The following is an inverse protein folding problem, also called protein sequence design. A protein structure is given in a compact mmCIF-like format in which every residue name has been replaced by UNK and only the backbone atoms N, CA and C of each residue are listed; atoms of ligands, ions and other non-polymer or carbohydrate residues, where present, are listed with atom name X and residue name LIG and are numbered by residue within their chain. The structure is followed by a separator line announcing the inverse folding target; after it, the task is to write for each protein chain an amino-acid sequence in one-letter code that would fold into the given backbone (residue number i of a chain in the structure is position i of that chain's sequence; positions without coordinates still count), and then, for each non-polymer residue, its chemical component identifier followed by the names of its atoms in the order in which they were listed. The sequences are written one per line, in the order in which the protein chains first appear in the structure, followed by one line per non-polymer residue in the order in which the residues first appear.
data_IF_722168547870
#
_entry.id   IF_722168547870
#
_cell.length_a   1.000
_cell.length_b   1.000
_cell.length_c   1.000
_cell.angle_alpha   90.00
_cell.angle_beta   90.00
_cell.angle_gamma   90.00
#
_symmetry.space_group_name_H-M   'P 1'
#
loop_
_entity.id
_entity.type
_entity.pdbx_description
1 polymer ?
#
# COMPACT_ATOMS: atom_id res chain seq x y z
N UNK A 1 -18.17 -8.54 4.09
CA UNK A 1 -18.66 -8.31 3.01
C UNK A 1 -17.15 -7.79 2.42
N UNK A 2 -16.76 -8.50 1.21
CA UNK A 2 -15.48 -8.24 0.75
C UNK A 2 -15.67 -7.21 -0.46
N UNK A 3 -14.72 -6.01 -0.20
CA UNK A 3 -15.09 -5.10 -1.18
C UNK A 3 -14.34 -5.67 -2.35
N UNK A 4 -14.49 -6.22 -3.23
CA UNK A 4 -14.39 -7.08 -3.94
C UNK A 4 -13.93 -6.64 -5.48
N UNK A 5 -14.37 -5.63 -5.34
CA UNK A 5 -14.75 -4.33 -7.02
C UNK A 5 -13.28 -2.84 -6.57
N UNK A 6 -13.06 -2.47 -5.22
CA UNK A 6 -12.44 -1.25 -4.59
C UNK A 6 -11.22 -1.51 -5.71
N UNK A 7 -10.89 -0.65 -6.87
CA UNK A 7 -10.04 -0.41 -7.82
C UNK A 7 -8.63 0.45 -7.24
N UNK A 8 -9.08 1.60 -6.32
CA UNK A 8 -8.24 2.42 -6.31
C UNK A 8 -8.84 2.63 -4.76
N UNK A 9 -7.71 3.10 -3.85
CA UNK A 9 -8.16 3.33 -2.50
C UNK A 9 -7.24 4.76 -2.09
N UNK A 10 -7.41 5.91 -2.31
CA UNK A 10 -7.07 7.24 -2.12
C UNK A 10 -7.09 7.73 -0.36
N UNK A 11 -5.40 6.96 0.45
CA UNK A 11 -5.60 8.12 1.84
C UNK A 11 -4.57 8.94 2.22
N UNK A 12 -4.35 9.84 1.22
CA UNK A 12 -3.47 10.71 1.48
C UNK A 12 -3.68 11.90 1.96
N UNK A 13 -2.49 12.16 2.64
CA UNK A 13 -2.98 13.20 3.70
C UNK A 13 -3.34 13.36 4.62
N UNK A 14 -3.45 12.12 5.43
CA UNK A 14 -4.03 11.61 6.93
C UNK A 14 -2.77 11.37 8.00
N UNK A 15 -3.02 10.71 8.80
CA UNK A 15 -1.76 10.77 10.16
C UNK A 15 -1.69 9.31 10.23
N UNK A 16 -1.97 8.37 9.51
CA UNK A 16 -1.72 7.07 9.25
C UNK A 16 -0.16 7.03 9.96
N UNK A 17 -0.04 6.46 11.21
CA UNK A 17 1.78 5.71 11.05
C UNK A 17 1.73 4.33 11.47
N UNK A 18 0.69 3.11 11.43
CA UNK A 18 0.65 1.90 11.15
C UNK A 18 -0.42 1.08 10.13
N UNK A 19 -0.07 0.38 9.42
CA UNK A 19 -1.34 -0.14 8.50
C UNK A 19 -1.28 -1.78 9.04
N UNK A 20 -2.42 -2.31 9.32
CA UNK A 20 -2.73 -3.52 9.83
C UNK A 20 -2.06 -4.38 8.70
N UNK A 21 -1.67 -5.63 9.19
CA UNK A 21 -1.12 -6.84 8.18
C UNK A 21 -2.08 -7.06 7.02
N UNK A 22 -3.13 -7.36 7.71
CA UNK A 22 -4.34 -7.81 6.87
C UNK A 22 -5.30 -6.33 6.45
N UNK A 23 -5.04 -5.71 6.36
CA UNK A 23 -5.76 -4.33 5.89
C UNK A 23 -6.42 -4.55 4.30
N UNK A 24 -5.59 -4.99 3.39
CA UNK A 24 -5.62 -5.08 1.91
C UNK A 24 -6.05 -5.88 1.73
N UNK A 25 -5.48 -7.58 2.51
CA UNK A 25 -6.13 -9.27 2.19
C UNK A 25 -7.02 -9.62 1.28
N UNK A 26 -8.37 -8.28 1.52
CA UNK A 26 -9.56 -9.14 0.66
C UNK A 26 -9.24 -8.05 -0.35
N UNK A 27 -8.78 -6.78 -0.93
CA UNK A 27 -9.14 -5.97 -1.54
C UNK A 27 -8.48 -6.83 -2.85
N UNK A 28 -8.93 -7.59 -3.67
CA UNK A 28 -8.64 -8.29 -4.44
C UNK A 28 -8.49 -7.54 -5.90
N UNK A 29 -9.33 -6.37 -6.31
CA UNK A 29 -9.17 -5.47 -7.07
C UNK A 29 -8.76 -4.53 -7.57
N UNK A 30 -7.96 -4.23 -6.08
CA UNK A 30 -7.25 -2.92 -5.91
C UNK A 30 -5.75 -2.92 -6.83
N UNK A 31 -5.65 -1.86 -7.62
CA UNK A 31 -4.72 -1.74 -8.09
C UNK A 31 -4.08 -0.52 -7.95
N UNK A 32 -4.50 0.62 -7.51
CA UNK A 32 -3.87 2.06 -6.89
C UNK A 32 -4.08 2.33 -5.51
N UNK A 33 -2.93 2.25 -4.80
CA UNK A 33 -3.23 2.63 -3.27
C UNK A 33 -2.58 3.67 -2.97
N UNK A 34 -2.74 4.79 -2.69
CA UNK A 34 -2.07 6.28 -2.32
C UNK A 34 -2.00 6.24 -1.08
N UNK A 35 -0.97 6.26 -0.81
CA UNK A 35 -0.11 6.76 1.39
C UNK A 35 0.40 7.92 1.47
N UNK A 36 0.71 8.61 0.40
CA UNK A 36 1.58 9.75 0.45
C UNK A 36 1.09 11.01 1.70
N UNK A 37 2.13 11.85 1.96
CA UNK A 37 1.93 12.41 3.01
C UNK A 37 1.16 12.16 4.42
N UNK A 38 2.01 10.80 5.06
CA UNK A 38 1.58 10.64 6.30
C UNK A 38 2.35 10.23 7.11
N UNK A 39 2.34 9.19 8.06
CA UNK A 39 3.44 9.23 8.64
C UNK A 39 4.21 7.88 9.19
N UNK A 40 3.78 6.86 7.89
CA UNK A 40 4.47 5.22 7.91
C UNK A 40 5.80 5.42 8.33
N UNK A 41 6.23 4.15 8.97
CA UNK A 41 7.70 4.42 9.29
C UNK A 41 8.11 2.86 8.58
N UNK A 42 7.25 2.17 8.07
CA UNK A 42 7.40 0.95 7.16
C UNK A 42 6.56 0.88 6.50
N UNK A 43 6.83 -0.06 4.79
CA UNK A 43 6.30 -0.41 4.07
C UNK A 43 5.03 -1.22 4.56
N UNK A 44 4.03 -0.92 3.90
CA UNK A 44 2.54 -2.11 4.52
C UNK A 44 2.88 -3.45 3.84
N UNK A 45 2.60 -4.78 4.61
CA UNK A 45 2.92 -6.48 4.21
C UNK A 45 1.62 -6.76 3.80
N UNK A 46 1.88 -7.20 2.84
CA UNK A 46 0.74 -8.18 1.86
C UNK A 46 -0.04 -7.52 1.49
N UNK A 47 0.37 -6.55 0.61
CA UNK A 47 -0.46 -5.72 -0.73
C UNK A 47 -0.75 -6.51 -1.54
N UNK A 48 -2.23 -6.40 -1.87
CA UNK A 48 -3.06 -7.18 -2.94
C UNK A 48 -1.83 -7.30 -4.70
N UNK A 49 -1.93 -8.90 -5.21
CA UNK A 49 -1.33 -8.99 -6.10
C UNK A 49 -1.60 -8.29 -7.52
N UNK A 50 -2.88 -7.75 -7.30
CA UNK A 50 -3.44 -6.74 -8.21
C UNK A 50 -2.88 -5.32 -8.32
N UNK A 51 -2.23 -4.81 -7.37
CA UNK A 51 -1.28 -3.80 -7.16
C UNK A 51 -0.71 -3.37 -8.17
N UNK A 52 -0.81 -2.35 -8.92
CA UNK A 52 -0.03 -1.41 -9.97
C UNK A 52 0.61 -0.30 -9.24
N UNK A 53 -0.41 0.53 -9.01
CA UNK A 53 0.85 1.84 -8.15
C UNK A 53 0.30 2.01 -6.71
N UNK A 54 1.50 1.82 -5.92
CA UNK A 54 1.71 2.45 -4.85
C UNK A 54 2.35 3.61 -4.57
N UNK A 55 1.76 4.98 -3.90
CA UNK A 55 2.58 5.85 -3.98
C UNK A 55 2.54 5.99 -2.55
N UNK A 56 3.72 5.92 -1.59
CA UNK A 56 4.50 6.38 -0.95
C UNK A 56 4.98 8.00 0.26
N UNK A 57 5.49 8.35 -1.10
CA UNK A 57 6.14 9.59 -1.08
C UNK A 57 5.93 10.58 0.68
N UNK A 58 6.98 11.04 0.84
CA UNK A 58 6.02 12.11 2.21
C UNK A 58 5.68 11.21 3.50
N UNK A 59 6.39 10.42 3.35
CA UNK A 59 6.29 9.94 4.70
C UNK A 59 7.86 9.43 5.66
N UNK A 60 8.08 8.51 6.78
CA UNK A 60 8.39 8.17 7.39
C UNK A 60 9.18 7.02 7.68
N UNK A 61 9.53 6.40 6.35
CA UNK A 61 9.86 5.00 6.02
C UNK A 61 11.24 4.69 5.89
N UNK A 62 11.60 4.12 6.83
CA UNK A 62 13.13 3.37 7.40
C UNK A 62 13.37 2.02 7.35
N UNK A 63 12.21 1.56 7.18
CA UNK A 63 11.96 -0.55 6.90
C UNK A 63 11.36 -0.83 5.92
N UNK A 64 11.75 -1.81 5.03
CA UNK A 64 11.05 -1.99 3.48
C UNK A 64 11.69 -3.82 4.35
N UNK A 65 10.74 -4.48 4.08
CA UNK A 65 10.64 -5.98 4.52
C UNK A 65 11.18 -6.41 3.17
N UNK A 66 11.80 -7.35 3.58
CA UNK A 66 12.35 -8.33 2.18
C UNK A 66 11.17 -8.87 1.84
N UNK A 67 9.67 -9.47 2.01
CA UNK A 67 8.62 -9.69 1.69
C UNK A 67 7.69 -8.61 0.71
N UNK A 68 7.95 -7.35 0.97
CA UNK A 68 7.07 -6.10 1.11
C UNK A 68 6.39 -6.19 -0.33
N UNK A 69 7.38 -6.51 -1.42
CA UNK A 69 6.61 -6.62 -2.68
C UNK A 69 6.66 -7.74 -3.33
N UNK A 70 6.38 -9.14 -2.41
CA UNK A 70 6.33 -10.67 -3.13
C UNK A 70 5.07 -11.01 -3.75
N UNK A 71 5.16 -10.99 -5.33
CA UNK A 71 4.46 -11.57 -5.58
C UNK A 71 4.06 -10.32 -6.67
N UNK A 72 4.59 -8.95 -6.38
CA UNK A 72 3.61 -7.54 -7.20
C UNK A 72 4.42 -7.30 -8.45
N UNK A 73 4.34 -8.51 -9.60
CA UNK A 73 5.06 -8.50 -10.97
C UNK A 73 5.02 -7.07 -11.79
N UNK A 74 3.54 -6.14 -11.67
CA UNK A 74 3.24 -5.10 -12.66
C UNK A 74 3.23 -3.81 -11.63
N UNK A 75 4.10 -3.67 -10.34
CA UNK A 75 3.74 -2.77 -9.73
C UNK A 75 4.55 -1.79 -9.79
N UNK A 76 4.13 -0.03 -10.03
CA UNK A 76 5.25 0.80 -9.53
C UNK A 76 5.02 1.17 -8.52
N UNK A 77 6.10 2.07 -7.87
CA UNK A 77 6.33 2.02 -6.45
C UNK A 77 6.93 3.64 -6.49
N UNK A 78 6.10 4.48 -6.24
CA UNK A 78 6.74 5.73 -6.60
C UNK A 78 7.10 6.44 -4.89
N UNK A 79 8.16 6.44 -4.21
CA UNK A 79 8.67 7.19 -2.88
C UNK A 79 9.10 7.80 -2.90
N UNK A 80 9.81 8.56 -4.20
CA UNK A 80 10.65 10.09 -4.04
C UNK A 80 9.49 11.40 -3.77
#
# INVERSE_FOLDING_TARGET
MSLSILKALYLVNNKITKIHPKAFVTLNALQKLYLSKNALVEIPRNLPKTLVELRIHDNKITKVPKEAFKGLKRMNCIGE
#
